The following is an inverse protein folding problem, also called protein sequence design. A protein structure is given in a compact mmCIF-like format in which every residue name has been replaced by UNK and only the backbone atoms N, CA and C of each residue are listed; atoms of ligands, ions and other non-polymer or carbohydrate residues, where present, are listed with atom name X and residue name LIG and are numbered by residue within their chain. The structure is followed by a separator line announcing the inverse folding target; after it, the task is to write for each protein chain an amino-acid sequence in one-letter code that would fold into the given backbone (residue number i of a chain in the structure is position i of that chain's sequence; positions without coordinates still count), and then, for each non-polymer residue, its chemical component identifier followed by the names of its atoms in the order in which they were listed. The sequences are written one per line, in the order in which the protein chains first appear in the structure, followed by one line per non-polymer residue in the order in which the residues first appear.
data_IF_126410785022
#
_entry.id   IF_126410785022
#
_cell.length_a   1.000
_cell.length_b   1.000
_cell.length_c   1.000
_cell.angle_alpha   90.00
_cell.angle_beta   90.00
_cell.angle_gamma   90.00
#
_symmetry.space_group_name_H-M   'P 1'
#
loop_
_entity.id
_entity.type
_entity.pdbx_description
1 polymer ?
#
# COMPACT_ATOMS: atom_id res chain seq x y z
N UNK A 1 -5.83 -7.08 15.38
CA UNK A 1 -7.14 -6.57 14.64
C UNK A 1 -6.22 -5.38 14.01
N UNK A 2 -6.14 -5.64 12.61
CA UNK A 2 -5.74 -4.32 12.13
C UNK A 2 -6.47 -3.70 11.51
N UNK A 3 -6.65 -2.16 11.73
CA UNK A 3 -7.66 -1.17 11.58
C UNK A 3 -8.54 -0.94 10.29
N UNK A 4 -9.41 -0.75 9.81
CA UNK A 4 -9.98 -0.04 8.80
C UNK A 4 -9.96 1.15 9.17
N UNK A 5 -8.85 1.89 8.28
CA UNK A 5 -8.69 3.23 8.45
C UNK A 5 -10.31 4.28 7.89
N UNK A 6 -11.36 4.05 8.51
CA UNK A 6 -11.99 4.43 8.19
C UNK A 6 -12.63 5.53 8.85
N UNK A 7 -13.53 6.64 8.81
CA UNK A 7 -13.62 8.06 9.30
C UNK A 7 -13.96 7.40 11.13
N UNK A 8 -13.87 8.03 12.21
CA UNK A 8 -14.11 8.06 13.15
C UNK A 8 -15.72 7.47 13.28
N UNK A 9 -16.15 6.11 14.05
CA UNK A 9 -17.47 5.46 14.62
C UNK A 9 -18.02 6.79 15.11
N UNK A 10 -19.03 7.58 14.60
CA UNK A 10 -19.87 8.29 15.28
C UNK A 10 -20.06 7.94 17.15
N UNK A 11 -20.26 9.28 17.08
CA UNK A 11 -20.27 9.39 19.02
C UNK A 11 -21.85 8.15 19.45
N UNK A 12 -23.06 8.75 18.68
CA UNK A 12 -23.97 7.80 18.93
C UNK A 12 -24.34 6.55 18.91
N UNK A 13 -22.67 6.01 17.98
CA UNK A 13 -22.64 4.33 18.73
C UNK A 13 -22.36 4.11 19.99
N UNK A 14 -21.43 5.03 20.94
CA UNK A 14 -21.06 4.70 22.21
C UNK A 14 -22.42 4.63 23.26
N UNK A 15 -23.51 4.90 22.50
CA UNK A 15 -25.23 5.20 23.38
C UNK A 15 -25.88 3.79 23.27
N UNK A 16 -25.32 2.95 22.34
CA UNK A 16 -25.35 1.57 22.41
C UNK A 16 -24.98 0.17 23.42
N UNK A 17 -25.95 -0.46 23.88
CA UNK A 17 -25.37 -0.95 24.85
C UNK A 17 -24.62 -2.53 23.92
N UNK A 18 -23.58 -2.79 24.49
CA UNK A 18 -22.47 -3.95 24.24
C UNK A 18 -23.05 -4.92 23.01
N UNK A 19 -24.57 -5.45 23.26
CA UNK A 19 -25.07 -6.32 22.47
C UNK A 19 -25.35 -6.22 21.29
N UNK A 20 -26.20 -4.45 21.13
CA UNK A 20 -27.07 -3.54 20.51
C UNK A 20 -25.65 -3.48 19.10
N UNK A 21 -24.73 -2.53 20.00
CA UNK A 21 -23.25 -2.56 19.59
C UNK A 21 -22.43 -4.01 18.04
N UNK A 22 -22.86 -5.05 18.84
CA UNK A 22 -22.32 -6.19 18.13
C UNK A 22 -23.07 -6.94 17.13
N UNK A 23 -24.62 -6.83 17.16
CA UNK A 23 -25.46 -6.60 16.29
C UNK A 23 -25.83 -5.91 14.99
N UNK A 24 -25.67 -4.47 15.29
CA UNK A 24 -25.21 -3.62 14.22
C UNK A 24 -23.73 -3.87 13.79
N UNK A 25 -22.90 -4.21 14.28
CA UNK A 25 -21.45 -4.57 13.68
C UNK A 25 -21.70 -5.83 12.59
N UNK A 26 -22.34 -6.88 13.24
CA UNK A 26 -23.11 -7.88 12.25
C UNK A 26 -23.96 -7.12 10.98
N UNK A 27 -24.77 -6.44 11.02
CA UNK A 27 -25.42 -5.88 9.97
C UNK A 27 -24.72 -5.34 9.06
N UNK A 28 -24.35 -4.08 9.72
CA UNK A 28 -23.32 -3.35 8.88
C UNK A 28 -22.16 -4.55 8.09
N UNK A 29 -21.29 -6.05 8.88
CA UNK A 29 -20.38 -6.56 8.22
C UNK A 29 -21.44 -7.14 7.21
N UNK A 30 -22.80 -7.69 7.23
CA UNK A 30 -23.58 -8.24 6.23
C UNK A 30 -23.79 -7.52 4.93
N UNK A 31 -23.97 -6.20 5.41
CA UNK A 31 -24.45 -5.14 4.32
C UNK A 31 -23.08 -5.03 3.26
N UNK A 32 -21.57 -4.80 3.75
CA UNK A 32 -21.00 -4.72 3.28
C UNK A 32 -20.55 -6.24 2.24
N UNK A 33 -20.62 -6.83 2.83
CA UNK A 33 -20.22 -8.62 1.97
C UNK A 33 -21.41 -8.68 1.29
N UNK A 34 -22.69 -8.70 0.95
CA UNK A 34 -23.71 -8.41 0.25
C UNK A 34 -23.40 -7.35 -0.71
N UNK A 35 -23.14 -6.10 -0.25
CA UNK A 35 -22.53 -5.07 -1.78
C UNK A 35 -21.01 -5.35 -2.40
N UNK A 36 -19.90 -6.20 -1.59
CA UNK A 36 -18.95 -6.45 -2.61
C UNK A 36 -18.35 -7.82 -3.16
N UNK A 37 -19.99 -8.20 -2.90
CA UNK A 37 -19.88 -9.85 -3.62
C UNK A 37 -19.47 -9.96 -5.12
N UNK A 38 -18.79 -11.04 -5.31
CA UNK A 38 -18.06 -10.83 -6.98
C UNK A 38 -17.28 -9.89 -7.39
N UNK A 39 -16.58 -8.64 -5.99
CA UNK A 39 -15.38 -7.96 -6.56
C UNK A 39 -13.95 -8.84 -6.38
N UNK A 40 -14.05 -9.63 -5.50
CA UNK A 40 -12.59 -10.43 -5.21
C UNK A 40 -12.30 -11.47 -7.01
N UNK A 41 -13.95 -12.08 -7.88
CA UNK A 41 -13.84 -13.03 -8.75
C UNK A 41 -13.41 -11.73 -9.83
N UNK A 42 -14.50 -10.56 -10.00
CA UNK A 42 -14.47 -9.28 -10.78
C UNK A 42 -12.14 -8.80 -10.53
N UNK A 43 -11.87 -9.08 -9.72
CA UNK A 43 -10.40 -8.60 -9.78
C UNK A 43 -9.72 -9.74 -10.50
N UNK A 44 -9.58 -11.21 -10.07
CA UNK A 44 -9.25 -12.03 -10.35
C UNK A 44 -9.24 -11.90 -12.00
N UNK A 45 -10.28 -12.03 -12.17
CA UNK A 45 -11.14 -11.98 -13.52
C UNK A 45 -9.95 -10.91 -14.42
N UNK A 46 -9.92 -9.67 -14.22
CA UNK A 46 -9.19 -8.60 -14.79
C UNK A 46 -7.68 -8.86 -14.69
N UNK A 47 -6.84 -9.11 -13.58
CA UNK A 47 -6.08 -9.84 -13.52
C UNK A 47 -4.91 -10.97 -14.47
N UNK A 48 -6.36 -11.81 -14.87
CA UNK A 48 -5.91 -12.97 -15.88
C UNK A 48 -6.42 -12.28 -17.04
N UNK A 49 -6.72 -11.50 -17.37
CA UNK A 49 -7.08 -10.65 -18.72
C UNK A 49 -6.36 -9.93 -19.03
N UNK A 50 -5.79 -8.93 -18.11
CA UNK A 50 -4.63 -8.15 -18.29
C UNK A 50 -3.43 -8.62 -18.82
N UNK A 51 -3.21 -9.82 -18.57
CA UNK A 51 -2.04 -10.72 -19.02
C UNK A 51 -1.72 -10.91 -20.27
N UNK A 52 -2.77 -10.69 -21.46
CA UNK A 52 -2.68 -10.71 -22.74
C UNK A 52 -2.60 -9.09 -23.63
N UNK A 53 -3.00 -8.03 -22.57
CA UNK A 53 -2.82 -6.67 -23.18
C UNK A 53 -2.10 -6.49 -23.16
N UNK A 54 -0.77 -6.00 -23.86
CA UNK A 54 0.08 -4.99 -24.16
C UNK A 54 0.04 -3.51 -22.86
N UNK A 55 0.87 -3.49 -22.29
CA UNK A 55 1.02 -2.60 -21.06
C UNK A 55 0.60 -1.52 -21.83
N UNK A 56 1.25 -0.78 -22.31
CA UNK A 56 1.58 0.49 -23.16
C UNK A 56 -0.50 0.73 -23.70
N UNK A 57 -1.09 -0.16 -23.91
CA UNK A 57 -3.04 -0.25 -23.73
C UNK A 57 -3.33 0.19 -22.23
N UNK A 58 -2.92 -0.89 -21.22
CA UNK A 58 -3.55 -0.97 -20.08
C UNK A 58 -3.05 0.15 -19.10
N UNK A 59 -1.50 0.57 -19.25
CA UNK A 59 -1.17 1.84 -18.17
C UNK A 59 -2.43 2.69 -18.47
N UNK A 60 -2.50 3.71 -19.36
CA UNK A 60 -3.11 4.45 -19.78
C UNK A 60 -4.91 4.51 -19.46
N UNK A 61 -5.30 3.30 -19.58
CA UNK A 61 -6.48 2.87 -19.09
C UNK A 61 -6.77 3.05 -17.41
N UNK A 62 -6.00 2.45 -17.25
CA UNK A 62 -5.79 2.05 -15.79
C UNK A 62 -5.48 3.48 -14.86
N UNK A 63 -4.91 4.21 -15.72
CA UNK A 63 -4.25 5.81 -14.97
C UNK A 63 -5.41 6.43 -15.07
N UNK A 64 -6.32 6.72 -16.14
CA UNK A 64 -7.46 7.26 -16.37
C UNK A 64 -8.76 6.87 -16.10
N UNK A 65 -9.02 5.90 -15.75
CA UNK A 65 -10.65 5.61 -15.56
C UNK A 65 -10.56 4.34 -14.35
N UNK A 66 -9.35 3.80 -13.74
CA UNK A 66 -9.51 3.28 -13.07
C UNK A 66 -8.92 3.64 -11.90
N UNK A 67 -9.92 3.62 -10.51
CA UNK A 67 -9.21 4.07 -8.87
C UNK A 67 -8.31 3.31 -8.47
N UNK A 68 -7.36 4.32 -7.62
CA UNK A 68 -6.30 3.55 -7.21
C UNK A 68 -6.32 2.10 -6.50
N UNK A 69 -7.52 2.16 -5.33
CA UNK A 69 -7.92 1.08 -4.59
C UNK A 69 -8.60 -0.14 -5.75
N UNK A 70 -9.09 -0.03 -6.42
CA UNK A 70 -9.49 -0.92 -7.71
C UNK A 70 -8.27 -1.78 -7.80
N UNK A 71 -7.27 -0.87 -8.48
CA UNK A 71 -6.20 -1.56 -9.03
C UNK A 71 -5.41 -2.33 -8.39
N UNK A 72 -5.16 -1.61 -6.75
CA UNK A 72 -4.61 -2.15 -5.99
C UNK A 72 -5.63 -3.94 -5.38
N UNK A 73 -6.97 -3.91 -5.62
CA UNK A 73 -7.31 -5.18 -5.65
C UNK A 73 -6.97 -6.01 -6.84
N UNK A 74 -6.75 -5.70 -8.17
CA UNK A 74 -6.27 -6.35 -9.25
C UNK A 74 -5.00 -6.69 -8.66
N UNK A 75 -3.93 -5.64 -8.16
CA UNK A 75 -2.62 -5.94 -8.10
C UNK A 75 -2.19 -7.40 -7.09
N UNK A 76 -3.14 -7.42 -5.81
CA UNK A 76 -3.17 -8.56 -5.29
C UNK A 76 -3.65 -10.13 -5.53
N UNK A 77 -4.17 -9.62 -7.01
CA UNK A 77 -4.28 -11.40 -7.73
C UNK A 77 -3.47 -11.86 -8.64
N UNK A 78 -2.81 -10.43 -9.54
CA UNK A 78 -1.80 -10.94 -10.43
C UNK A 78 -0.61 -11.24 -10.18
N UNK A 79 -0.31 -11.46 -8.62
CA UNK A 79 1.18 -11.84 -8.44
C UNK A 79 2.18 -10.66 -8.82
N UNK A 80 3.31 -11.05 -7.86
CA UNK A 80 4.31 -10.38 -7.61
C UNK A 80 5.17 -9.62 -9.16
N UNK A 81 5.22 -10.52 -10.22
CA UNK A 81 6.16 -10.45 -11.21
C UNK A 81 4.88 -9.74 -12.26
N UNK A 82 3.83 -9.97 -12.36
CA UNK A 82 2.87 -9.29 -13.28
C UNK A 82 2.82 -7.89 -12.53
N UNK A 83 2.73 -7.90 -11.38
CA UNK A 83 2.61 -6.33 -10.81
C UNK A 83 3.54 -5.24 -10.99
N UNK A 84 4.97 -6.01 -10.84
CA UNK A 84 5.63 -5.07 -11.02
C UNK A 84 6.43 -4.81 -12.30
N UNK A 85 5.88 -5.78 -13.43
CA UNK A 85 5.74 -5.45 -15.01
C UNK A 85 4.81 -4.14 -14.87
N UNK A 86 3.48 -3.50 -14.67
CA UNK A 86 2.99 -2.75 -14.10
C UNK A 86 3.30 -1.21 -13.44
N UNK A 87 3.72 -1.93 -12.69
CA UNK A 87 4.46 -0.53 -11.59
C UNK A 87 5.64 0.05 -11.99
N UNK A 88 6.43 -0.78 -13.16
CA UNK A 88 7.79 -0.03 -13.61
C UNK A 88 6.94 0.83 -14.83
N UNK A 89 6.27 1.05 -15.29
CA UNK A 89 5.68 1.93 -16.47
C UNK A 89 4.54 2.89 -15.85
N UNK A 90 4.31 2.55 -14.92
CA UNK A 90 2.78 3.50 -14.07
C UNK A 90 3.50 5.16 -13.66
N UNK A 91 2.86 5.98 -13.81
CA UNK A 91 3.21 7.38 -12.98
C UNK A 91 3.52 7.18 -11.74
N UNK A 92 4.21 7.76 -11.11
CA UNK A 92 4.69 7.71 -9.25
C UNK A 92 3.51 7.69 -8.79
N UNK A 93 3.30 8.72 -8.96
CA UNK A 93 1.90 9.64 -8.10
C UNK A 93 0.65 8.64 -8.23
N UNK A 94 0.37 8.18 -9.36
CA UNK A 94 -0.54 6.85 -9.36
C UNK A 94 -0.41 5.87 -8.09
N UNK A 95 0.88 5.16 -8.74
CA UNK A 95 1.28 4.47 -8.40
C UNK A 95 1.26 4.55 -6.66
N UNK A 96 2.02 5.79 -6.20
CA UNK A 96 1.92 5.92 -4.76
C UNK A 96 0.34 5.96 -3.91
N UNK A 97 -0.85 6.53 -4.65
CA UNK A 97 -2.14 6.11 -4.37
C UNK A 97 -2.16 4.60 -4.41
N UNK A 98 -1.71 3.63 -5.27
CA UNK A 98 -2.23 2.18 -5.17
C UNK A 98 -1.36 1.76 -3.71
N UNK A 99 -0.33 1.95 -3.73
CA UNK A 99 0.71 1.33 -2.71
C UNK A 99 -0.20 1.35 -2.10
N UNK A 100 -0.69 2.82 -1.36
CA UNK A 100 -1.70 3.07 0.55
C UNK A 100 -2.54 1.63 0.08
N UNK A 101 -2.84 1.06 -0.71
CA UNK A 101 -4.18 0.04 -0.22
C UNK A 101 -3.72 -1.67 -0.45
N UNK A 102 -1.78 -1.56 -0.83
CA UNK A 102 -1.60 -2.76 -0.67
C UNK A 102 -0.72 -3.34 0.93
N UNK A 103 -0.38 -4.24 0.80
CA UNK A 103 -0.03 -4.75 2.26
C UNK A 103 1.46 -4.21 2.11
N UNK A 104 2.22 -3.64 3.03
CA UNK A 104 3.88 -3.37 3.06
C UNK A 104 4.96 -4.36 2.66
N UNK A 105 4.22 -6.06 2.94
CA UNK A 105 4.86 -6.95 2.42
C UNK A 105 5.00 -6.75 0.91
N UNK A 106 3.81 -7.01 0.10
CA UNK A 106 3.24 -7.47 -1.00
C UNK A 106 4.14 -5.81 -1.70
N UNK A 107 4.43 -4.94 -1.21
CA UNK A 107 5.02 -3.63 -1.62
C UNK A 107 6.31 -3.68 -1.82
N UNK A 108 7.18 -4.35 -0.66
CA UNK A 108 8.66 -4.60 -0.53
C UNK A 108 8.89 -5.36 -1.82
N UNK A 109 8.02 -6.70 -1.98
CA UNK A 109 8.00 -7.46 -2.82
C UNK A 109 8.40 -7.14 -4.36
N UNK A 110 7.21 -6.00 -4.38
CA UNK A 110 7.36 -5.25 -6.21
C UNK A 110 8.32 -4.57 -6.20
N UNK A 111 8.40 -3.54 -5.03
CA UNK A 111 9.66 -2.78 -5.37
C UNK A 111 11.28 -3.51 -5.33
N UNK A 112 11.35 -4.69 -4.85
CA UNK A 112 12.52 -5.39 -4.83
C UNK A 112 12.51 -5.38 -6.32
N UNK A 113 11.71 -6.17 -6.65
CA UNK A 113 11.90 -6.66 -8.20
C UNK A 113 11.36 -5.28 -9.86
N UNK A 114 11.21 -4.23 -8.88
CA UNK A 114 11.35 -3.03 -9.84
C UNK A 114 12.56 -2.75 -11.00
N UNK A 115 12.91 -2.14 -11.73
CA UNK A 115 13.87 -1.89 -12.45
C UNK A 115 14.43 -0.45 -11.37
N UNK A 116 15.67 -0.26 -11.41
CA UNK A 116 16.44 0.57 -10.26
C UNK A 116 15.68 1.89 -10.78
N UNK A 117 15.52 2.59 -11.92
CA UNK A 117 15.14 4.12 -11.85
C UNK A 117 14.05 4.05 -11.11
N UNK A 118 12.70 3.16 -12.06
CA UNK A 118 11.33 3.41 -11.45
C UNK A 118 11.32 3.08 -9.94
N UNK A 119 12.16 1.83 -9.52
CA UNK A 119 12.08 1.63 -7.78
C UNK A 119 12.48 3.13 -7.10
N UNK A 120 13.62 3.66 -7.47
CA UNK A 120 14.56 5.13 -6.52
C UNK A 120 13.62 6.27 -6.60
N UNK A 121 12.74 6.11 -8.00
CA UNK A 121 11.95 7.39 -7.97
C UNK A 121 10.42 7.19 -7.06
N UNK A 122 10.06 6.11 -7.22
CA UNK A 122 8.71 6.05 -6.04
C UNK A 122 9.52 5.89 -4.51
N UNK A 123 10.80 5.43 -4.20
CA UNK A 123 11.27 5.84 -2.98
C UNK A 123 11.16 6.78 -2.73
N UNK A 124 11.95 7.74 -3.34
CA UNK A 124 12.25 8.77 -3.43
C UNK A 124 10.72 10.18 -3.35
N UNK A 125 9.86 9.85 -3.94
CA UNK A 125 8.60 10.66 -3.90
C UNK A 125 8.08 10.17 -2.40
N UNK A 126 7.85 8.36 -2.11
CA UNK A 126 7.34 8.51 -1.03
C UNK A 126 7.79 8.56 0.28
N UNK A 127 9.50 9.35 -0.05
CA UNK A 127 10.05 10.07 1.69
C UNK A 127 9.49 11.12 1.65
N UNK A 128 9.14 11.99 0.21
CA UNK A 128 8.88 13.47 0.16
C UNK A 128 6.94 13.58 0.79
N UNK A 129 6.28 12.64 0.61
CA UNK A 129 4.75 12.59 0.59
C UNK A 129 4.40 11.99 1.55
N UNK A 130 4.93 10.96 1.54
CA UNK A 130 4.37 10.00 2.49
C UNK A 130 5.28 8.77 3.33
N UNK A 131 5.98 9.38 4.28
CA UNK A 131 7.55 9.09 5.01
C UNK A 131 7.30 8.18 5.61
N UNK A 132 5.91 7.82 6.79
CA UNK A 132 5.68 7.20 7.41
C UNK A 132 5.61 5.15 6.68
N UNK A 133 4.46 5.97 5.47
CA UNK A 133 4.56 4.64 4.77
C UNK A 133 5.60 4.04 4.02
N UNK A 134 6.48 4.82 3.78
CA UNK A 134 7.91 4.32 3.25
C UNK A 134 8.47 3.54 4.12
N UNK A 135 8.52 4.05 5.24
CA UNK A 135 8.91 3.48 6.09
C UNK A 135 8.40 1.75 7.02
N UNK A 136 7.17 1.93 6.92
CA UNK A 136 6.77 0.49 6.96
C UNK A 136 6.63 -0.54 6.06
N UNK A 137 6.83 0.18 4.55
CA UNK A 137 6.85 -0.95 3.62
C UNK A 137 8.94 -1.18 3.96
N UNK A 138 9.50 -0.20 4.20
CA UNK A 138 10.81 -0.37 4.66
C UNK A 138 11.12 -1.57 5.34
N UNK A 139 10.45 -2.10 6.27
CA UNK A 139 10.28 -3.07 7.65
C UNK A 139 10.98 -4.21 6.54
N UNK A 140 10.36 -4.58 5.65
CA UNK A 140 10.05 -5.59 4.93
C UNK A 140 11.22 -5.16 3.31
N UNK A 141 11.84 -4.25 2.99
CA UNK A 141 12.41 -4.15 1.98
C UNK A 141 14.04 -5.24 2.03
N UNK A 142 14.40 -5.54 1.19
CA UNK A 142 16.07 -6.40 0.75
C UNK A 142 17.11 -4.97 1.32
N UNK A 143 18.34 -5.69 1.63
CA UNK A 143 19.31 -4.79 1.68
C UNK A 143 19.34 -3.98 0.81
N UNK A 144 19.49 -3.91 -0.21
CA UNK A 144 19.97 -2.92 -1.24
C UNK A 144 19.06 -1.83 -1.37
N UNK A 145 17.67 -2.35 -1.56
CA UNK A 145 16.90 -1.58 -1.59
C UNK A 145 16.65 -0.65 -0.24
N UNK A 146 16.76 -0.91 0.52
CA UNK A 146 17.45 -0.51 2.05
C UNK A 146 18.41 0.73 1.84
N UNK A 147 19.41 0.31 1.46
CA UNK A 147 20.08 1.09 1.26
C UNK A 147 19.90 2.93 0.27
N UNK A 148 18.66 2.29 -0.62
CA UNK A 148 18.51 3.36 -1.26
C UNK A 148 17.70 4.28 -0.33
N UNK A 149 16.55 3.75 0.06
CA UNK A 149 16.15 4.55 1.10
C UNK A 149 16.76 5.07 2.10
N UNK A 150 18.03 4.64 3.27
CA UNK A 150 19.27 5.60 3.80
C UNK A 150 19.56 6.66 3.11
N UNK A 151 20.10 6.07 1.76
CA UNK A 151 20.77 7.39 1.14
C UNK A 151 19.74 9.09 0.99
N UNK A 152 18.57 8.69 0.80
CA UNK A 152 17.26 9.85 1.02
C UNK A 152 16.68 10.27 1.90
N UNK A 153 16.74 9.26 2.55
CA UNK A 153 15.86 9.71 3.66
C UNK A 153 16.19 10.77 4.90
N UNK A 154 16.06 11.34 5.46
CA UNK A 154 15.93 12.86 6.67
C UNK A 154 15.45 12.38 7.59
N UNK A 155 16.32 11.89 8.12
CA UNK A 155 15.94 11.37 9.75
C UNK A 155 16.13 12.46 10.76
N UNK A 156 15.07 12.46 11.89
CA UNK A 156 15.26 13.75 12.56
C UNK A 156 16.72 13.12 13.68
N UNK A 157 17.47 13.94 13.92
CA UNK A 157 18.74 14.69 14.14
C UNK A 157 19.01 13.66 16.12
N UNK A 158 17.42 14.00 17.15
CA UNK A 158 17.22 14.09 18.03
C UNK A 158 16.85 13.05 18.26
N UNK A 159 17.71 11.70 18.84
CA UNK A 159 17.40 10.50 19.37
C UNK A 159 16.19 10.39 20.57
N UNK A 160 15.81 11.58 21.17
CA UNK A 160 14.61 11.65 22.40
C UNK A 160 13.37 11.60 21.25
N UNK A 161 13.04 11.88 20.16
CA UNK A 161 11.88 12.06 19.72
C UNK A 161 11.90 10.75 18.82
N UNK A 162 12.26 9.88 19.34
CA UNK A 162 12.23 7.87 18.32
C UNK A 162 12.01 7.44 19.23
N UNK A 163 12.43 7.34 20.67
CA UNK A 163 12.31 6.23 21.47
C UNK A 163 10.75 5.92 21.61
N UNK A 164 9.49 6.09 21.45
CA UNK A 164 8.51 5.99 21.61
C UNK A 164 7.52 5.85 19.98
N UNK A 165 8.71 6.33 18.54
CA UNK A 165 8.37 6.44 17.48
C UNK A 165 7.66 4.75 17.25
N UNK A 166 6.93 4.44 16.57
CA UNK A 166 6.41 2.95 16.01
C UNK A 166 6.98 1.91 14.86
N UNK A 167 8.28 3.01 14.63
CA UNK A 167 9.49 2.81 13.12
C UNK A 167 10.46 3.11 14.12
N UNK A 168 10.76 3.29 15.34
CA UNK A 168 12.08 3.12 15.56
C UNK A 168 12.97 2.62 15.15
N UNK A 169 12.91 1.39 15.42
CA UNK A 169 13.66 -0.18 14.70
C UNK A 169 14.05 0.09 13.40
N UNK A 170 13.36 0.46 12.66
CA UNK A 170 13.80 0.82 11.39
C UNK A 170 14.51 2.13 10.90
N UNK A 171 14.38 3.24 11.29
CA UNK A 171 15.17 4.54 11.41
C UNK A 171 16.07 4.16 11.72
N UNK A 172 16.96 3.26 13.02
CA UNK A 172 18.00 3.48 13.91
C UNK A 172 18.72 2.11 12.85
N UNK A 173 17.94 1.16 11.78
CA UNK A 173 18.71 0.21 11.22
C UNK A 173 19.23 1.53 10.03
N UNK A 174 18.36 2.35 9.36
CA UNK A 174 18.58 3.24 8.17
C UNK A 174 19.62 4.28 8.56
N UNK A 175 19.87 4.69 9.70
CA UNK A 175 20.34 5.40 9.96
C UNK A 175 21.99 5.17 9.86
N UNK A 176 22.38 3.46 10.37
CA UNK A 176 23.57 2.94 10.77
C UNK A 176 24.07 2.34 9.30
N UNK A 177 23.21 2.54 8.34
CA UNK A 177 23.54 2.65 6.58
C UNK A 177 24.13 4.04 6.05
N UNK A 178 23.80 5.09 6.82
CA UNK A 178 24.17 6.29 6.58
C UNK A 178 25.58 6.92 6.74
#
# INVERSE_FOLDING_TARGET
MTGLTGPPLPDVFDELEPSQRQQLALYIQQLVDEKTDGLDELYQAIAMIVKYIPHFVVVPLMVEHIRPRIAAGVCRNMGVDQATGYANDLPVDYFSEVSKHLDHQLMADIVGKMKKHPAERFIHYELQHHLLHMLDISRHLEPRMLAVVARHVTLPEHETDLLEHPHHDIIEKLRRMQ
#
